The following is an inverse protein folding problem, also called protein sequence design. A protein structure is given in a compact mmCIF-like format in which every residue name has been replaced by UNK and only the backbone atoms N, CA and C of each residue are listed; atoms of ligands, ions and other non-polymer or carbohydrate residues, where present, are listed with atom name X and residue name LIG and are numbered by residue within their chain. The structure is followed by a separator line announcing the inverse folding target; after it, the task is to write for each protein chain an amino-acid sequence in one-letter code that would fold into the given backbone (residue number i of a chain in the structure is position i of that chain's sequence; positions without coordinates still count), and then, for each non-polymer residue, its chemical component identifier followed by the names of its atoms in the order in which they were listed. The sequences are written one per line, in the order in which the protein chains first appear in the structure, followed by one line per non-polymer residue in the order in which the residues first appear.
data_IF_434411298974
#
_entry.id   IF_434411298974
#
_cell.length_a   1.000
_cell.length_b   1.000
_cell.length_c   1.000
_cell.angle_alpha   90.00
_cell.angle_beta   90.00
_cell.angle_gamma   90.00
#
_symmetry.space_group_name_H-M   'P 1'
#
loop_
_entity.id
_entity.type
_entity.pdbx_description
1 polymer ?
#
# COMPACT_ATOMS: atom_id res chain seq x y z
N UNK A 1 3.17 16.04 16.59
CA UNK A 1 4.17 14.45 17.45
C UNK A 1 5.11 14.01 16.97
N UNK A 2 6.49 13.99 17.14
CA UNK A 2 7.30 13.54 16.48
C UNK A 2 7.33 12.01 16.90
N UNK A 3 7.42 11.36 15.51
CA UNK A 3 7.36 9.77 15.51
C UNK A 3 8.90 9.67 16.30
N UNK A 4 8.93 8.48 17.25
CA UNK A 4 10.24 7.95 17.27
C UNK A 4 10.28 7.03 15.83
N UNK A 5 11.10 7.39 15.15
CA UNK A 5 12.01 6.37 14.47
C UNK A 5 12.72 5.33 14.12
N UNK A 6 13.29 5.37 15.44
CA UNK A 6 13.43 4.60 16.01
C UNK A 6 12.27 2.82 16.67
N UNK A 7 11.43 3.34 16.98
CA UNK A 7 10.18 2.51 17.40
C UNK A 7 9.77 1.80 15.82
N UNK A 8 9.23 2.42 15.21
CA UNK A 8 8.80 2.64 13.92
C UNK A 8 9.65 1.71 13.36
N UNK A 9 10.83 1.66 13.30
CA UNK A 9 12.00 0.47 12.63
C UNK A 9 11.90 -0.79 13.33
N UNK A 10 12.43 -0.97 14.34
CA UNK A 10 11.95 -1.90 15.49
C UNK A 10 10.49 -2.64 15.07
N UNK A 11 9.32 -2.32 15.38
CA UNK A 11 8.41 -2.29 14.78
C UNK A 11 8.07 -3.07 13.75
N UNK A 12 9.33 -2.50 12.27
CA UNK A 12 9.00 -2.79 10.94
C UNK A 12 9.74 -4.06 10.73
N UNK A 13 10.99 -3.85 11.75
CA UNK A 13 12.05 -5.44 11.49
C UNK A 13 11.29 -6.06 12.48
N UNK A 14 10.50 -5.90 13.44
CA UNK A 14 10.12 -7.29 13.92
C UNK A 14 8.64 -8.03 13.59
N UNK A 15 7.96 -7.10 12.88
CA UNK A 15 6.40 -8.12 12.61
C UNK A 15 5.82 -7.79 11.24
N UNK A 16 6.97 -7.17 10.48
CA UNK A 16 7.01 -6.88 9.18
C UNK A 16 6.17 -5.72 8.76
N UNK A 17 5.20 -4.92 9.77
CA UNK A 17 4.61 -3.82 9.30
C UNK A 17 5.13 -2.75 10.80
N UNK A 18 4.97 -1.34 10.26
CA UNK A 18 4.58 -0.55 11.27
C UNK A 18 3.47 0.47 11.30
N UNK A 19 2.59 1.43 12.40
CA UNK A 19 1.62 2.11 12.30
C UNK A 19 2.38 3.49 12.79
N UNK A 20 2.26 4.00 11.66
CA UNK A 20 2.25 5.77 11.52
C UNK A 20 1.14 6.60 12.37
N UNK A 21 0.43 6.92 13.43
CA UNK A 21 -0.53 7.45 13.66
C UNK A 21 -0.06 8.77 12.86
N UNK A 22 -1.81 9.63 12.30
CA UNK A 22 -1.59 11.01 12.11
C UNK A 22 0.14 11.76 11.44
N UNK A 23 0.40 10.45 10.56
CA UNK A 23 1.70 11.15 9.46
C UNK A 23 1.40 12.25 8.79
N UNK A 24 -0.24 12.76 7.93
CA UNK A 24 -0.63 13.52 7.22
C UNK A 24 -1.67 13.81 8.30
N UNK A 25 -2.08 15.74 8.34
CA UNK A 25 -2.90 16.36 8.72
C UNK A 25 -4.17 15.54 8.58
N UNK A 26 -5.38 15.60 9.05
CA UNK A 26 -6.78 15.30 8.23
C UNK A 26 -6.98 16.45 6.69
N UNK A 27 -7.06 17.65 6.76
CA UNK A 27 -6.87 18.60 5.89
C UNK A 27 -6.23 18.14 4.75
N UNK A 28 -5.08 17.47 5.34
CA UNK A 28 -3.81 16.72 3.68
C UNK A 28 -4.73 15.59 2.86
N UNK A 29 -5.23 14.87 3.71
CA UNK A 29 -5.87 13.78 3.16
C UNK A 29 -7.52 13.59 2.84
N UNK A 30 -7.91 14.79 3.40
CA UNK A 30 -9.30 15.52 2.95
C UNK A 30 -8.61 15.91 1.20
N UNK A 31 -7.67 16.77 1.34
CA UNK A 31 -7.48 16.85 0.17
C UNK A 31 -6.93 15.67 -1.08
N UNK A 32 -6.05 14.91 -0.96
CA UNK A 32 -5.91 13.73 -1.46
C UNK A 32 -7.72 13.07 -1.31
N UNK A 33 -8.24 12.83 -0.89
CA UNK A 33 -9.81 12.43 -1.32
C UNK A 33 -10.45 12.81 -2.36
N UNK A 34 -10.48 14.10 -2.04
CA UNK A 34 -11.01 14.69 -3.24
C UNK A 34 -10.51 14.78 -4.42
N UNK A 35 -8.91 15.01 -4.64
CA UNK A 35 -7.92 14.84 -5.99
C UNK A 35 -8.57 13.53 -6.35
N UNK A 36 -8.59 12.31 -5.54
CA UNK A 36 -9.14 11.30 -5.69
C UNK A 36 -10.11 11.11 -6.74
N UNK A 37 -11.43 11.19 -6.24
CA UNK A 37 -12.69 11.39 -6.68
C UNK A 37 -13.08 11.89 -7.85
N UNK A 38 -12.16 13.34 -8.34
CA UNK A 38 -12.05 14.06 -9.21
C UNK A 38 -11.13 13.01 -10.69
N UNK A 39 -10.01 12.93 -9.93
CA UNK A 39 -9.29 11.61 -10.95
C UNK A 39 -10.99 10.41 -11.25
N UNK A 40 -11.04 10.05 -10.70
CA UNK A 40 -11.69 8.92 -10.91
C UNK A 40 -13.23 9.21 -11.52
N UNK A 41 -13.60 10.38 -11.34
CA UNK A 41 -14.69 11.20 -12.51
C UNK A 41 -13.99 11.32 -13.54
N UNK A 42 -13.14 11.58 -13.85
CA UNK A 42 -12.30 11.73 -15.38
C UNK A 42 -11.87 10.80 -15.91
N UNK A 43 -11.52 9.65 -15.34
CA UNK A 43 -11.20 8.33 -16.16
C UNK A 43 -12.63 7.85 -16.00
N UNK A 44 -13.89 7.85 -15.58
CA UNK A 44 -15.21 7.64 -16.17
C UNK A 44 -15.25 8.18 -17.39
N UNK A 45 -15.01 9.38 -17.54
CA UNK A 45 -15.71 10.17 -18.51
C UNK A 45 -14.76 9.77 -19.91
N UNK A 46 -13.48 9.47 -19.61
CA UNK A 46 -12.61 8.95 -21.16
C UNK A 46 -12.73 7.73 -21.28
N UNK A 47 -13.14 6.70 -20.49
CA UNK A 47 -13.19 5.29 -20.82
C UNK A 47 -14.79 4.30 -20.46
N UNK A 48 -15.33 5.28 -19.90
CA UNK A 48 -17.27 4.81 -19.48
C UNK A 48 -16.78 3.97 -18.31
N UNK A 49 -15.75 3.64 -17.90
CA UNK A 49 -15.91 2.92 -16.70
C UNK A 49 -15.11 3.61 -15.29
N UNK A 50 -15.24 3.29 -14.27
CA UNK A 50 -14.93 3.67 -13.01
C UNK A 50 -14.45 2.43 -12.87
N UNK A 51 -12.96 2.78 -12.10
CA UNK A 51 -12.17 1.61 -11.44
C UNK A 51 -12.83 0.05 -11.40
N UNK A 52 -12.42 -1.26 -11.73
CA UNK A 52 -12.97 -2.26 -11.47
C UNK A 52 -13.05 -2.73 -9.88
N UNK A 53 -13.00 -3.17 -9.59
CA UNK A 53 -13.22 -3.68 -7.85
C UNK A 53 -12.91 -2.72 -6.51
N UNK A 54 -13.26 -1.13 -6.84
CA UNK A 54 -12.93 -0.30 -6.17
C UNK A 54 -11.37 -0.29 -6.21
N UNK A 55 -10.67 -0.50 -7.47
CA UNK A 55 -9.01 0.04 -7.29
C UNK A 55 -8.87 0.99 -8.46
N UNK A 56 -7.63 1.62 -8.78
CA UNK A 56 -7.20 2.68 -9.98
C UNK A 56 -5.65 2.74 -9.43
N UNK A 57 -5.29 2.70 -10.41
CA UNK A 57 -3.81 2.86 -10.56
C UNK A 57 -3.40 3.73 -10.76
N UNK A 58 -2.32 4.65 -10.44
CA UNK A 58 -1.50 5.76 -11.07
C UNK A 58 -1.76 7.11 -11.18
N UNK A 59 -2.25 7.25 -9.35
CA UNK A 59 -3.07 9.15 -9.34
C UNK A 59 -1.47 9.91 -9.36
N UNK A 60 -0.41 9.27 -9.15
CA UNK A 60 0.92 10.13 -9.41
C UNK A 60 1.46 10.26 -10.74
N UNK A 61 0.85 9.53 -12.07
CA UNK A 61 0.80 10.06 -13.28
C UNK A 61 -0.02 10.97 -13.45
N UNK A 62 -1.42 11.32 -13.08
CA UNK A 62 -2.41 12.56 -13.15
C UNK A 62 -2.38 13.40 -12.56
N UNK A 63 -2.24 13.61 -11.23
CA UNK A 63 -1.98 14.58 -10.56
C UNK A 63 -0.92 15.09 -9.67
N UNK A 64 -0.26 16.79 -10.11
CA UNK A 64 0.79 16.91 -9.00
C UNK A 64 0.13 17.07 -7.95
N UNK A 65 -0.48 16.75 -7.11
CA UNK A 65 -1.06 16.69 -5.97
C UNK A 65 -0.40 15.28 -5.29
N UNK A 66 -0.85 14.37 -6.21
CA UNK A 66 0.11 13.38 -5.68
C UNK A 66 1.25 12.73 -5.88
N UNK A 67 1.75 13.49 -6.80
CA UNK A 67 3.02 14.45 -7.19
C UNK A 67 4.11 14.52 -5.84
N UNK A 68 3.69 15.61 -5.56
CA UNK A 68 3.83 16.31 -4.36
C UNK A 68 3.67 14.89 -2.94
N UNK A 69 2.94 14.32 -2.76
CA UNK A 69 2.58 13.38 -1.95
C UNK A 69 3.54 12.36 -1.87
N UNK A 70 3.70 11.41 -2.92
CA UNK A 70 4.68 10.85 -2.96
C UNK A 70 6.25 10.81 -2.37
N UNK A 71 6.98 12.32 -2.61
CA UNK A 71 7.60 13.05 -1.82
C UNK A 71 8.00 13.59 -0.96
N UNK A 72 6.96 12.97 0.28
CA UNK A 72 6.71 13.87 1.47
C UNK A 72 7.50 13.20 2.39
N UNK A 73 8.32 14.60 3.00
CA UNK A 73 9.52 14.22 3.54
C UNK A 73 9.77 13.63 4.30
N UNK A 74 8.02 13.72 5.64
CA UNK A 74 7.97 12.90 7.14
C UNK A 74 7.42 10.98 6.50
N UNK A 75 7.26 10.61 4.75
CA UNK A 75 7.40 9.73 4.92
C UNK A 75 8.44 8.85 4.24
N UNK A 76 9.26 9.57 3.30
CA UNK A 76 10.49 9.40 3.47
C UNK A 76 11.70 9.21 4.23
N UNK A 77 11.30 9.72 5.63
CA UNK A 77 12.36 9.69 6.56
C UNK A 77 12.37 8.40 7.07
N UNK A 78 10.93 7.87 7.23
CA UNK A 78 10.37 6.85 7.74
C UNK A 78 10.79 6.19 6.96
N UNK A 79 10.95 5.34 5.31
CA UNK A 79 11.34 5.25 4.25
C UNK A 79 12.92 4.70 4.41
N UNK A 80 13.87 5.61 4.65
CA UNK A 80 15.13 5.60 4.39
C UNK A 80 15.38 4.80 6.04
N UNK A 81 14.79 4.62 6.85
CA UNK A 81 15.13 4.34 8.42
C UNK A 81 14.66 2.36 7.77
N UNK A 82 13.44 1.85 7.42
CA UNK A 82 13.08 0.82 7.13
C UNK A 82 13.53 0.31 6.03
N UNK A 83 13.44 1.28 5.02
CA UNK A 83 13.83 0.10 3.19
C UNK A 83 15.49 0.67 2.90
N UNK A 84 15.58 1.41 2.65
CA UNK A 84 17.07 1.77 2.39
C UNK A 84 17.55 3.80 2.26
N UNK A 85 18.40 3.92 1.90
CA UNK A 85 19.20 5.46 2.42
C UNK A 85 18.44 5.47 0.48
N UNK A 86 18.39 5.04 -0.60
CA UNK A 86 18.07 5.49 -1.94
C UNK A 86 16.71 4.69 -2.35
N UNK A 87 15.71 5.94 -2.19
CA UNK A 87 14.12 5.18 -2.58
C UNK A 87 13.92 5.80 -3.84
N UNK A 88 13.71 4.70 -4.39
CA UNK A 88 12.70 4.67 -5.53
C UNK A 88 11.23 4.43 -5.27
N UNK A 89 10.16 5.65 -5.83
CA UNK A 89 8.74 5.33 -6.09
C UNK A 89 8.43 4.74 -7.51
N UNK A 90 7.60 3.44 -7.78
CA UNK A 90 7.25 2.96 -8.07
C UNK A 90 5.69 2.68 -8.58
N UNK A 91 4.66 2.72 -7.84
CA UNK A 91 3.29 3.02 -8.53
C UNK A 91 2.66 3.59 -7.20
N UNK A 92 1.39 4.16 -7.36
CA UNK A 92 0.23 4.02 -6.18
C UNK A 92 -1.17 3.75 -6.65
N UNK A 93 -1.92 3.54 -6.31
CA UNK A 93 -3.42 2.92 -6.39
C UNK A 93 -4.24 3.84 -5.02
N UNK A 94 -5.42 3.66 -5.26
CA UNK A 94 -6.92 3.74 -4.65
C UNK A 94 -7.11 2.90 -4.56
N UNK A 95 -7.55 2.22 -2.94
CA UNK A 95 -8.99 1.91 -2.95
C UNK A 95 -9.76 2.11 -2.21
N UNK A 96 -10.90 1.82 -2.64
CA UNK A 96 -12.25 2.66 -1.86
C UNK A 96 -13.16 1.22 -1.44
N UNK A 97 -13.60 1.28 -0.88
CA UNK A 97 -15.11 0.35 0.17
C UNK A 97 -16.35 1.20 -0.32
N UNK A 98 -17.38 0.53 -0.34
CA UNK A 98 -18.67 1.46 -0.35
C UNK A 98 -19.68 0.05 0.03
N UNK A 99 -21.23 1.02 0.06
CA UNK A 99 -22.55 -0.27 0.10
C UNK A 99 -22.30 -1.09 -0.83
N UNK A 100 -21.74 -0.67 -2.30
CA UNK A 100 -21.18 -1.33 -3.69
C UNK A 100 -20.67 -2.51 -3.75
N UNK A 101 -19.82 -1.82 -2.43
CA UNK A 101 -18.00 -2.71 -2.57
C UNK A 101 -17.71 -3.13 -0.92
N UNK A 102 -18.87 -3.94 -0.94
CA UNK A 102 -18.43 -4.32 0.41
C UNK A 102 -17.33 -5.39 1.23
N UNK A 103 -16.76 -6.45 0.31
CA UNK A 103 -15.67 -7.17 -0.27
C UNK A 103 -14.59 -7.10 1.03
N UNK A 104 -14.23 -8.05 1.57
CA UNK A 104 -13.11 -8.30 2.40
C UNK A 104 -12.07 -8.88 1.66
N UNK A 105 -10.72 -7.94 1.72
CA UNK A 105 -9.54 -8.59 0.51
C UNK A 105 -9.08 -10.07 1.77
N UNK A 106 -8.84 -10.80 0.60
CA UNK A 106 -8.97 -12.18 1.16
C UNK A 106 -7.24 -12.04 1.88
N UNK A 107 -6.63 -13.18 3.02
CA UNK A 107 -5.50 -13.33 2.83
C UNK A 107 -4.39 -13.61 1.75
N UNK A 108 -3.02 -12.21 1.73
CA UNK A 108 -2.45 -12.66 0.22
C UNK A 108 -0.95 -11.91 1.06
N UNK A 109 -0.01 -12.01 0.39
CA UNK A 109 1.19 -11.31 0.21
C UNK A 109 1.51 -10.73 -1.06
N UNK A 110 1.70 -9.50 -0.99
CA UNK A 110 1.78 -8.76 -2.15
C UNK A 110 2.99 -9.42 -3.11
N UNK A 111 4.02 -9.60 -2.40
CA UNK A 111 5.41 -10.03 -3.21
C UNK A 111 4.91 -11.38 -4.45
N UNK A 112 3.83 -12.14 -4.29
CA UNK A 112 3.56 -12.87 -5.65
C UNK A 112 3.01 -12.36 -6.03
N UNK A 113 2.61 -10.95 -6.23
CA UNK A 113 1.93 -10.56 -7.62
C UNK A 113 3.13 -9.80 -8.57
N UNK A 114 4.38 -9.61 -7.82
CA UNK A 114 5.80 -8.61 -8.46
C UNK A 114 6.61 -10.07 -8.09
N UNK A 115 7.36 -10.62 -7.95
CA UNK A 115 8.50 -11.26 -7.05
C UNK A 115 9.89 -9.98 -7.26
N UNK A 116 10.92 -10.59 -7.51
CA UNK A 116 11.90 -9.81 -7.10
C UNK A 116 12.52 -9.60 -6.09
N UNK A 117 13.00 -8.03 -6.02
CA UNK A 117 13.11 -7.87 -4.54
C UNK A 117 12.30 -7.09 -3.78
N UNK A 118 12.36 -6.95 -2.64
CA UNK A 118 11.43 -6.17 -1.93
C UNK A 118 11.35 -5.27 -2.04
N UNK A 119 9.70 -4.90 -1.80
CA UNK A 119 9.19 -3.63 -1.82
C UNK A 119 7.91 -3.45 -0.30
N UNK A 120 7.99 -2.00 -0.27
CA UNK A 120 7.15 -1.45 1.01
C UNK A 120 6.23 -0.56 0.48
N UNK A 121 4.69 -1.00 0.61
CA UNK A 121 3.46 -0.15 0.42
C UNK A 121 3.02 0.35 1.58
N UNK A 122 2.66 1.46 1.99
CA UNK A 122 2.12 2.53 2.38
C UNK A 122 0.63 2.10 2.40
N UNK A 123 -0.06 1.92 3.38
CA UNK A 123 -1.85 1.84 3.46
C UNK A 123 -1.86 3.22 4.07
N UNK A 124 -2.17 4.28 3.86
CA UNK A 124 -2.49 5.83 3.95
C UNK A 124 -4.14 5.95 3.91
N UNK A 125 -4.48 6.31 5.44
CA UNK A 125 -5.76 6.36 5.53
C UNK A 125 -6.80 7.54 5.07
N UNK A 126 -7.45 7.80 4.00
CA UNK A 126 -8.27 8.76 3.75
C UNK A 126 -9.73 9.35 4.70
N UNK A 127 -9.90 8.09 5.00
CA UNK A 127 -10.58 8.31 6.06
C UNK A 127 -10.49 7.63 7.19
N UNK A 128 -11.57 7.83 8.29
CA UNK A 128 -11.08 6.76 9.64
C UNK A 128 -11.33 5.88 9.02
N UNK A 129 -10.64 4.38 9.52
CA UNK A 129 -10.48 2.75 9.59
C UNK A 129 -10.68 2.18 10.47
N UNK A 130 -11.60 1.52 10.21
CA UNK A 130 -12.41 0.57 11.68
C UNK A 130 -12.91 -0.65 11.21
N UNK A 131 -12.98 -1.69 12.19
CA UNK A 131 -13.46 -3.04 11.63
C UNK A 131 -14.50 -3.20 10.91
N UNK A 132 -15.38 -1.93 11.75
CA UNK A 132 -16.96 -2.04 11.04
C UNK A 132 -17.21 -1.29 9.07
N UNK A 133 -16.06 -0.75 8.60
CA UNK A 133 -15.44 0.26 7.17
C UNK A 133 -14.53 -0.77 6.41
N UNK A 134 -14.04 -1.73 7.45
CA UNK A 134 -13.04 -2.62 6.35
C UNK A 134 -11.38 -1.83 6.43
N UNK A 135 -11.07 -1.77 8.20
CA UNK A 135 -9.59 -1.80 7.88
C UNK A 135 -8.71 -2.90 7.55
N UNK A 136 -7.47 -2.55 7.64
CA UNK A 136 -6.65 -3.90 7.33
C UNK A 136 -6.13 -4.23 8.41
N UNK A 137 -5.89 -5.64 8.22
CA UNK A 137 -5.43 -7.26 9.59
C UNK A 137 -3.93 -7.58 8.92
N UNK A 138 -3.49 -7.77 9.62
CA UNK A 138 -1.87 -7.70 9.15
C UNK A 138 -1.31 -8.71 10.40
N UNK A 139 -0.50 -10.12 9.81
CA UNK A 139 -0.05 -11.18 10.53
C UNK A 139 1.78 -10.82 11.20
N UNK A 140 1.83 -10.41 12.26
CA UNK A 140 3.07 -10.19 13.03
C UNK A 140 4.17 -10.99 12.46
N UNK A 141 5.49 -10.99 12.23
CA UNK A 141 6.36 -12.06 11.71
C UNK A 141 5.91 -12.51 10.32
N UNK A 142 5.20 -12.23 9.60
CA UNK A 142 4.95 -13.56 8.60
C UNK A 142 6.07 -12.93 7.35
N UNK A 143 6.57 -11.67 7.54
CA UNK A 143 7.54 -11.15 6.23
C UNK A 143 8.87 -11.77 6.24
N UNK A 144 9.16 -12.35 7.12
CA UNK A 144 9.95 -13.50 7.24
C UNK A 144 10.29 -14.54 5.87
N UNK A 145 9.41 -14.80 5.47
CA UNK A 145 9.02 -16.16 4.18
C UNK A 145 7.72 -15.90 3.80
N UNK A 146 8.39 -16.27 2.07
CA UNK A 146 7.19 -16.58 1.13
C UNK A 146 6.04 -17.41 1.57
N UNK A 147 4.94 -17.50 1.59
CA UNK A 147 4.12 -18.68 2.30
C UNK A 147 3.20 -19.20 0.82
N UNK A 148 3.13 -20.41 0.26
CA UNK A 148 2.67 -20.68 -0.63
C UNK A 148 1.04 -20.30 -0.50
N UNK A 149 0.61 -19.89 -1.91
CA UNK A 149 -0.52 -19.06 -2.03
C UNK A 149 -1.69 -20.28 -2.77
N UNK A 150 -2.13 -20.79 -2.26
CA UNK A 150 -2.70 -21.91 -2.53
C UNK A 150 -4.07 -21.98 -2.60
N UNK A 151 -5.23 -20.64 -2.83
CA UNK A 151 -6.46 -20.20 -2.88
C UNK A 151 -6.92 -20.31 -4.04
N UNK A 152 -8.56 -20.43 -4.51
CA UNK A 152 -9.10 -20.26 -5.54
C UNK A 152 -9.27 -19.14 -5.65
N UNK A 153 -8.92 -18.02 -7.02
CA UNK A 153 -9.11 -16.87 -7.55
C UNK A 153 -10.46 -16.85 -7.79
N UNK A 154 -11.33 -17.37 -7.97
CA UNK A 154 -13.01 -17.72 -8.15
C UNK A 154 -13.74 -16.93 -8.26
N UNK A 155 -13.75 -15.84 -7.40
CA UNK A 155 -14.40 -14.96 -6.91
C UNK A 155 -14.26 -13.69 -7.80
N UNK A 156 -13.58 -13.63 -8.79
CA UNK A 156 -13.96 -12.00 -9.50
C UNK A 156 -13.53 -10.51 -8.12
N UNK A 157 -12.48 -11.06 -7.55
CA UNK A 157 -12.29 -9.42 -6.97
C UNK A 157 -10.49 -9.40 -7.16
N UNK A 158 -10.09 -9.59 -8.31
CA UNK A 158 -8.54 -9.54 -8.42
C UNK A 158 -7.52 -10.01 -7.66
N UNK A 159 -7.71 -11.01 -6.67
CA UNK A 159 -6.64 -11.52 -5.72
C UNK A 159 -6.94 -12.80 -6.27
N UNK A 160 -5.92 -13.32 -7.53
CA UNK A 160 -5.58 -14.12 -8.32
C UNK A 160 -4.15 -14.85 -7.28
N UNK A 161 -3.63 -14.48 -6.28
CA UNK A 161 -3.23 -15.18 -5.48
C UNK A 161 -3.38 -14.57 -4.16
N UNK A 162 -3.50 -16.10 -3.48
CA UNK A 162 -4.01 -15.37 -2.37
C UNK A 162 -4.22 -16.89 -1.45
N UNK A 163 -4.71 -16.92 -0.18
CA UNK A 163 -4.47 -18.12 0.71
C UNK A 163 -6.03 -18.74 0.59
N UNK A 164 -6.05 -20.18 0.70
CA UNK A 164 -7.54 -20.33 1.06
C UNK A 164 -8.24 -20.18 2.10
N UNK A 165 -9.41 -20.33 2.47
CA UNK A 165 -9.76 -19.77 3.52
C UNK A 165 -9.87 -21.02 4.85
N UNK A 166 -9.33 -20.39 5.99
CA UNK A 166 -8.99 -20.89 6.99
C UNK A 166 -7.31 -21.29 7.54
N UNK A 167 -6.74 -20.87 5.99
CA UNK A 167 -5.63 -21.14 6.27
C UNK A 167 -4.52 -19.83 7.64
N UNK A 168 -5.23 -19.08 7.98
CA UNK A 168 -4.92 -18.07 9.14
C UNK A 168 -5.83 -18.38 10.48
N UNK A 169 -5.14 -18.43 11.36
CA UNK A 169 -5.72 -18.23 12.65
C UNK A 169 -5.53 -16.60 12.57
N UNK A 170 -7.03 -16.23 12.83
CA UNK A 170 -7.47 -14.58 13.33
C UNK A 170 -7.21 -14.62 14.49
N UNK A 171 -7.09 -15.11 15.09
CA UNK A 171 -6.86 -14.11 16.67
C UNK A 171 -5.64 -13.95 17.01
N UNK A 172 -4.25 -14.43 15.76
CA UNK A 172 -3.22 -13.58 15.76
C UNK A 172 -3.06 -12.66 15.35
N UNK A 173 -3.97 -12.04 14.12
CA UNK A 173 -3.63 -11.30 13.42
C UNK A 173 -3.85 -9.83 14.07
N UNK A 174 -3.20 -8.56 13.93
CA UNK A 174 -3.72 -7.18 14.14
C UNK A 174 -4.01 -6.61 13.25
N UNK A 175 -5.56 -6.31 14.12
CA UNK A 175 -6.49 -5.10 13.19
C UNK A 175 -5.82 -4.04 13.67
N UNK A 176 -5.80 -3.10 12.47
CA UNK A 176 -5.04 -2.02 11.97
C UNK A 176 -6.01 -0.66 12.17
N UNK A 177 -7.14 -0.60 12.79
CA UNK A 177 -8.21 0.52 13.09
C UNK A 177 -7.29 1.87 13.19
N UNK A 178 -6.99 2.96 12.25
CA UNK A 178 -6.41 3.95 12.08
C UNK A 178 -7.26 5.45 11.78
N UNK A 179 -6.85 6.64 12.31
CA UNK A 179 -7.59 7.98 12.08
C UNK A 179 -7.16 8.45 10.54
N UNK A 180 -8.10 8.99 10.29
CA UNK A 180 -7.49 9.63 8.83
C UNK A 180 -6.42 10.76 9.00
N UNK A 181 -5.32 10.15 8.51
CA UNK A 181 -4.44 10.70 8.15
C UNK A 181 -3.01 9.96 8.59
N UNK A 182 -3.27 8.97 9.27
CA UNK A 182 -2.42 7.91 9.94
C UNK A 182 -2.16 6.85 8.27
N UNK A 183 -1.23 6.14 8.75
CA UNK A 183 -0.26 4.89 7.59
C UNK A 183 0.06 4.06 8.46
N UNK A 184 0.09 2.61 7.62
CA UNK A 184 0.39 1.35 7.93
C UNK A 184 1.62 1.24 6.66
N UNK A 185 2.48 1.01 7.18
CA UNK A 185 4.18 0.83 6.09
C UNK A 185 4.20 -0.70 6.53
N UNK A 186 4.23 -1.62 5.73
CA UNK A 186 4.26 -2.61 5.51
C UNK A 186 5.20 -3.36 4.38
N UNK A 187 5.76 -4.09 5.09
CA UNK A 187 6.65 -5.32 3.94
C UNK A 187 5.73 -6.23 3.02
N UNK A 188 6.10 -6.33 1.65
CA UNK A 188 5.56 -7.13 0.67
C UNK A 188 5.22 -7.99 1.09
N UNK A 189 5.85 -9.24 2.09
CA UNK A 189 5.85 -10.65 2.19
C UNK A 189 5.20 -10.22 3.96
N UNK A 190 4.65 -9.23 4.13
CA UNK A 190 3.81 -9.02 5.42
C UNK A 190 2.40 -9.28 4.79
N UNK A 191 1.92 -10.51 5.31
CA UNK A 191 0.61 -11.59 5.05
C UNK A 191 -0.57 -10.26 5.76
N UNK A 192 -1.28 -10.11 4.58
CA UNK A 192 -2.49 -9.37 5.13
C UNK A 192 -3.42 -9.44 4.49
N UNK A 193 -4.85 -8.74 4.87
CA UNK A 193 -6.02 -8.91 4.59
C UNK A 193 -7.30 -7.29 5.22
N UNK A 194 -8.28 -7.86 4.61
CA UNK A 194 -9.06 -6.49 5.14
C UNK A 194 -10.25 -6.80 5.55
N UNK A 195 -11.08 -6.10 6.73
CA UNK A 195 -12.24 -6.61 7.30
C UNK A 195 -13.11 -6.03 5.93
N UNK A 196 -14.40 -6.59 5.99
CA UNK A 196 -15.31 -6.37 5.02
C UNK A 196 -16.02 -4.73 5.21
N UNK A 197 -16.38 -3.81 4.54
CA UNK A 197 -17.42 -2.59 5.03
C UNK A 197 -18.79 -3.26 5.13
N UNK A 198 -19.21 -2.62 6.34
CA UNK A 198 -20.79 -3.11 6.96
C UNK A 198 -20.91 -1.77 7.07
N UNK A 199 -20.20 -0.41 7.06
CA UNK A 199 -20.65 0.31 8.09
C UNK A 199 -21.99 1.51 7.20
N UNK A 200 -21.76 1.04 5.76
CA UNK A 200 -22.72 2.08 4.92
C UNK A 200 -22.29 2.55 4.72
N UNK A 201 -21.17 3.63 5.40
CA UNK A 201 -20.10 4.44 4.82
C UNK A 201 -19.04 4.15 3.87
N UNK A 202 -18.86 5.23 2.69
CA UNK A 202 -17.48 4.87 2.23
C UNK A 202 -15.97 5.04 2.83
N UNK A 203 -15.07 4.32 2.30
CA UNK A 203 -13.96 4.16 3.29
C UNK A 203 -12.85 4.23 2.25
N UNK A 204 -11.87 5.02 2.09
CA UNK A 204 -11.20 5.17 0.67
C UNK A 204 -9.43 5.54 1.67
N UNK A 205 -8.46 4.78 0.85
CA UNK A 205 -6.84 4.42 0.71
C UNK A 205 -6.50 4.90 0.03
N UNK A 206 -5.08 5.53 0.43
CA UNK A 206 -4.28 5.31 -0.99
C UNK A 206 -2.89 4.55 -0.48
N UNK A 207 -2.28 4.01 -1.41
CA UNK A 207 -1.42 2.85 -0.97
C UNK A 207 -0.28 3.42 -2.17
N UNK A 208 0.24 4.18 -1.90
CA UNK A 208 2.37 4.33 -3.15
C UNK A 208 3.17 2.61 -2.24
N UNK A 209 3.85 2.26 -2.98
CA UNK A 209 4.89 1.90 -3.95
C UNK A 209 5.97 1.74 -3.57
N UNK A 210 7.49 1.58 -2.99
CA UNK A 210 8.55 2.07 -2.94
C UNK A 210 9.32 0.52 -2.72
N UNK A 211 10.50 0.87 -3.56
CA UNK A 211 12.26 -0.24 -3.35
C UNK A 211 13.17 0.69 -3.18
N UNK A 212 14.15 -0.25 -2.77
CA UNK A 212 15.59 0.56 -3.05
C UNK A 212 15.66 0.96 -4.45
N UNK A 213 16.41 1.92 -3.97
CA UNK A 213 16.53 2.22 -5.88
C UNK A 213 17.42 2.18 -6.40
N UNK A 214 18.68 1.01 -5.59
CA UNK A 214 19.75 0.32 -5.71
C UNK A 214 19.33 -1.23 -6.21
N UNK A 215 18.32 -1.95 -6.02
CA UNK A 215 17.66 -2.78 -5.85
C UNK A 215 17.55 -3.76 -7.63
N UNK A 216 18.22 -4.69 -6.95
CA UNK A 216 18.22 -5.76 -8.35
C UNK A 216 16.59 -6.39 -8.88
N UNK A 217 16.14 -5.55 -10.05
CA UNK A 217 14.38 -5.63 -10.87
C UNK A 217 14.59 -5.55 -11.97
N UNK A 218 14.46 -7.23 -12.66
CA UNK A 218 14.83 -6.81 -14.13
C UNK A 218 12.76 -6.29 -14.77
N UNK A 219 12.25 -6.65 -13.97
CA UNK A 219 10.69 -6.02 -14.76
C UNK A 219 9.44 -5.72 -13.74
N UNK A 220 9.19 -4.82 -13.66
CA UNK A 220 8.08 -3.97 -12.89
C UNK A 220 7.11 -3.61 -13.23
N UNK A 221 6.13 -4.59 -14.06
CA UNK A 221 4.88 -4.01 -14.46
C UNK A 221 3.82 -2.45 -14.04
N UNK A 222 4.13 -3.06 -12.83
CA UNK A 222 3.46 -2.06 -11.98
C UNK A 222 4.35 -0.67 -11.73
N UNK A 223 5.29 -0.06 -12.35
CA UNK A 223 5.73 0.77 -12.19
C UNK A 223 5.64 1.95 -12.81
N UNK A 224 4.63 1.81 -13.11
CA UNK A 224 4.06 3.16 -14.30
C UNK A 224 4.64 4.34 -13.49
N UNK A 225 4.84 5.15 -12.71
CA UNK A 225 5.61 5.98 -12.46
C UNK A 225 6.87 6.32 -11.54
N UNK A 226 7.53 4.86 -12.03
CA UNK A 226 8.73 4.66 -11.32
C UNK A 226 9.65 6.22 -11.07
N UNK A 227 9.95 6.71 -10.01
CA UNK A 227 11.02 7.79 -10.12
C UNK A 227 11.99 8.03 -8.61
N UNK A 228 13.46 7.90 -8.52
CA UNK A 228 14.13 8.37 -7.62
C UNK A 228 13.39 9.54 -6.61
N UNK A 229 13.44 9.36 -5.47
CA UNK A 229 12.81 10.24 -4.84
C UNK A 229 13.89 10.91 -3.77
N UNK A 230 14.61 10.09 -3.31
CA UNK A 230 16.09 10.27 -2.15
C UNK A 230 17.00 9.48 -2.69
N UNK A 231 18.28 10.47 -2.38
CA UNK A 231 19.21 9.17 -2.78
C UNK A 231 19.63 9.30 -4.50
N UNK A 232 20.53 8.57 -4.56
CA UNK A 232 20.86 8.44 -6.15
C UNK A 232 20.72 6.81 -6.70
N UNK A 233 20.52 6.51 -7.78
CA UNK A 233 20.44 5.46 -8.42
C UNK A 233 22.01 4.81 -9.07
N UNK A 234 22.73 3.90 -8.32
CA UNK A 234 23.84 3.68 -8.87
C UNK A 234 24.16 3.51 -10.85
N UNK A 235 24.81 4.24 -11.25
CA UNK A 235 24.91 3.85 -12.31
C UNK A 235 25.57 2.28 -12.35
N UNK A 236 25.07 1.75 -12.99
CA UNK A 236 25.81 0.11 -13.50
C UNK A 236 27.05 0.89 -14.81
N UNK A 237 28.05 0.56 -14.19
CA UNK A 237 29.45 0.45 -15.08
C UNK A 237 28.81 -1.18 -15.89
N UNK A 238 28.46 -0.84 -17.40
CA UNK A 238 28.17 -1.85 -17.94
C UNK A 238 29.68 -2.64 -17.77
N UNK A 239 29.95 -3.30 -17.36
CA UNK A 239 31.43 -4.40 -17.53
C UNK A 239 31.39 -4.95 -18.89
N UNK A 240 31.82 -4.82 -20.57
CA UNK A 240 31.87 -4.41 -21.40
C UNK A 240 32.80 -5.51 -21.23
N UNK A 241 32.89 -6.66 -21.00
CA UNK A 241 33.68 -8.46 -21.53
C UNK A 241 33.46 -8.73 -22.72
#
# INVERSE_FOLDING_TARGET
MVFELTTLRNDFEKDGFAIAPNLFARSEVQRLKSECIDILKAVKAETGSVAGHGVHVGLATRSPVFQKAIGDERLLDILEGILAPDIEFLSDKVVFKSDAMTFASPWHQDWHYWHGAHKVSLWVALDDATVENGCLKLFPGSHKSAIVHDGDAGDGHGFGNRLRPGAVDENLAVTAEIEAGGAVFFHDLTLHSSHPNRSGEERWVWIPTYRDANAEDTDYPWAVAAKVLRGEKSSRTESTE
#
